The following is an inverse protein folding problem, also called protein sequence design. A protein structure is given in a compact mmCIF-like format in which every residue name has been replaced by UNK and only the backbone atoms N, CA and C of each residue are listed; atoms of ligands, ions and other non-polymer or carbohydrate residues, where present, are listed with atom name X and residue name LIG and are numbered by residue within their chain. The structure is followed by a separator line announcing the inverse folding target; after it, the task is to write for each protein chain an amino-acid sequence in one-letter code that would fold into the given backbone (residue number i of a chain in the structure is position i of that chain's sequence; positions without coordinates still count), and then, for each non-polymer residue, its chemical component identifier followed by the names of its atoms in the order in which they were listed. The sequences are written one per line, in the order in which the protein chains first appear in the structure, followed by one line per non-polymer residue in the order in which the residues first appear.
data_IF_778065190343
#
_entry.id   IF_778065190343
#
_cell.length_a   1.000
_cell.length_b   1.000
_cell.length_c   1.000
_cell.angle_alpha   90.00
_cell.angle_beta   90.00
_cell.angle_gamma   90.00
#
_symmetry.space_group_name_H-M   'P 1'
#
loop_
_entity.id
_entity.type
_entity.pdbx_description
1 polymer ?
#
# COMPACT_ATOMS: atom_id res chain seq x y z
N UNK A 1 -41.87 -26.20 -19.31
CA UNK A 1 -41.95 -24.84 -19.81
C UNK A 1 -41.67 -23.48 -18.67
N UNK A 2 -42.42 -23.80 -17.39
CA UNK A 2 -42.81 -22.80 -16.28
C UNK A 2 -41.52 -22.78 -15.43
N UNK A 3 -41.08 -24.31 -15.34
CA UNK A 3 -39.53 -24.05 -14.87
C UNK A 3 -38.38 -23.38 -15.09
N UNK A 4 -38.50 -23.25 -17.05
CA UNK A 4 -36.81 -22.63 -17.16
C UNK A 4 -36.99 -21.40 -17.14
N UNK A 5 -38.55 -20.51 -17.13
CA UNK A 5 -38.82 -18.75 -16.91
C UNK A 5 -38.45 -18.82 -15.66
N UNK A 6 -38.66 -19.56 -14.26
CA UNK A 6 -38.21 -19.20 -12.86
C UNK A 6 -36.66 -19.34 -12.45
N UNK A 7 -35.65 -20.52 -13.46
CA UNK A 7 -34.38 -20.14 -13.45
C UNK A 7 -33.64 -19.14 -14.01
N UNK A 8 -34.25 -18.65 -15.27
CA UNK A 8 -33.79 -17.58 -15.81
C UNK A 8 -33.71 -16.12 -15.01
N UNK A 9 -34.68 -16.01 -14.12
CA UNK A 9 -35.26 -15.10 -13.28
C UNK A 9 -34.54 -14.90 -11.88
N UNK A 10 -33.86 -15.78 -11.78
CA UNK A 10 -33.18 -15.77 -9.94
C UNK A 10 -31.91 -15.82 -10.33
N UNK A 11 -30.94 -15.43 -11.59
CA UNK A 11 -29.56 -14.64 -11.91
C UNK A 11 -29.45 -13.40 -11.87
N UNK A 12 -30.01 -12.61 -12.55
CA UNK A 12 -29.21 -10.88 -12.18
C UNK A 12 -29.94 -10.56 -10.82
N UNK A 13 -30.39 -10.50 -9.49
CA UNK A 13 -30.41 -10.17 -8.78
C UNK A 13 -29.70 -9.86 -7.62
N UNK A 14 -28.25 -10.37 -8.14
CA UNK A 14 -26.89 -9.88 -7.05
C UNK A 14 -26.64 -8.48 -7.30
N UNK A 15 -27.51 -7.65 -6.30
CA UNK A 15 -26.84 -6.79 -5.38
C UNK A 15 -25.73 -6.25 -5.89
N UNK A 16 -26.44 -5.14 -7.03
CA UNK A 16 -25.44 -3.65 -7.50
C UNK A 16 -25.77 -2.67 -6.14
N UNK A 17 -26.28 -2.54 -5.54
CA UNK A 17 -27.10 -1.73 -4.48
C UNK A 17 -25.29 -1.97 -2.67
N UNK A 18 -25.02 -3.06 -2.98
CA UNK A 18 -24.14 -3.26 -1.83
C UNK A 18 -22.46 -4.23 -2.22
N UNK A 19 -22.46 -3.51 -3.55
CA UNK A 19 -20.63 -4.10 -3.66
C UNK A 19 -19.77 -3.15 -3.21
N UNK A 20 -20.34 -1.83 -3.63
CA UNK A 20 -19.67 -0.66 -2.59
C UNK A 20 -19.10 -0.76 -1.36
N UNK A 21 -20.29 -0.58 -0.87
CA UNK A 21 -20.59 -0.89 0.37
C UNK A 21 -19.11 -2.37 1.45
N UNK A 22 -19.61 -3.08 0.95
CA UNK A 22 -18.72 -4.45 0.90
C UNK A 22 -17.28 -4.63 0.66
N UNK A 23 -17.11 -3.43 -0.29
CA UNK A 23 -15.86 -3.34 -0.84
C UNK A 23 -15.05 -2.62 0.39
N UNK A 24 -15.89 -1.65 0.40
CA UNK A 24 -15.39 -0.22 1.45
C UNK A 24 -14.50 -0.95 3.05
N UNK A 25 -15.94 -1.86 3.07
CA UNK A 25 -15.70 -2.61 4.66
C UNK A 25 -14.18 -3.37 4.80
N UNK A 26 -14.51 -4.16 3.36
CA UNK A 26 -12.93 -4.81 3.25
C UNK A 26 -11.90 -3.69 3.54
N UNK A 27 -11.73 -2.86 2.94
CA UNK A 27 -10.50 -1.91 2.73
C UNK A 27 -10.35 -1.72 4.16
N UNK A 28 -11.33 -1.39 4.63
CA UNK A 28 -11.05 -0.71 5.91
C UNK A 28 -10.73 -1.64 7.40
N UNK A 29 -11.40 -2.86 7.28
CA UNK A 29 -10.99 -3.96 7.99
C UNK A 29 -9.55 -4.69 7.86
N UNK A 30 -8.86 -4.88 6.96
CA UNK A 30 -7.60 -4.88 5.78
C UNK A 30 -6.48 -3.41 6.37
N UNK A 31 -7.13 -2.13 6.47
CA UNK A 31 -6.29 -1.26 6.97
C UNK A 31 -6.08 -1.33 8.59
N UNK A 32 -7.10 -1.90 9.29
CA UNK A 32 -7.25 -1.94 10.71
C UNK A 32 -6.24 -3.12 11.28
N UNK A 33 -5.56 -3.98 10.43
CA UNK A 33 -5.01 -5.10 10.83
C UNK A 33 -3.58 -5.50 10.33
N UNK A 34 -3.36 -4.30 9.46
CA UNK A 34 -1.69 -3.47 9.23
C UNK A 34 -1.02 -3.23 10.26
N UNK A 35 -0.09 -3.62 10.51
CA UNK A 35 1.38 -3.30 11.42
C UNK A 35 1.38 -1.76 11.59
N UNK A 36 1.23 -1.16 12.44
CA UNK A 36 0.86 0.02 13.22
C UNK A 36 -0.44 0.29 12.98
N UNK A 37 -1.81 -0.22 12.23
CA UNK A 37 -2.33 0.58 12.04
C UNK A 37 -3.35 1.11 13.73
N UNK A 38 -2.54 1.03 14.89
CA UNK A 38 -3.26 1.37 16.47
C UNK A 38 -2.92 2.98 16.18
N UNK A 39 -1.80 3.18 15.57
CA UNK A 39 -0.82 4.10 15.78
C UNK A 39 -1.75 6.00 15.32
N UNK A 40 -1.78 6.19 16.24
CA UNK A 40 -2.76 8.05 15.73
C UNK A 40 -1.67 8.98 15.50
N UNK A 41 -1.85 9.24 14.24
CA UNK A 41 -0.64 10.64 13.89
C UNK A 41 -1.49 11.98 14.58
N UNK A 42 -0.23 12.32 14.57
CA UNK A 42 -0.07 13.94 14.74
C UNK A 42 -0.17 14.90 13.48
N UNK A 43 -0.64 16.11 13.79
CA UNK A 43 -0.63 16.70 12.62
C UNK A 43 0.54 16.91 11.35
N UNK A 44 1.73 16.99 12.54
CA UNK A 44 2.86 16.70 11.62
C UNK A 44 3.59 15.65 10.73
N UNK A 45 2.69 14.51 12.07
CA UNK A 45 2.91 13.32 11.17
C UNK A 45 2.40 12.97 10.42
N UNK A 46 1.36 13.28 10.17
CA UNK A 46 0.32 13.01 8.74
C UNK A 46 0.54 14.00 7.62
N UNK A 47 1.43 14.98 8.22
CA UNK A 47 1.56 16.01 6.22
C UNK A 47 3.33 14.94 6.14
N UNK A 48 4.02 14.08 7.00
CA UNK A 48 4.96 13.98 6.49
C UNK A 48 4.71 12.05 6.09
N UNK A 49 3.73 11.55 6.59
CA UNK A 49 3.73 10.69 5.98
C UNK A 49 2.87 10.72 4.45
N UNK A 50 2.17 11.54 4.12
CA UNK A 50 1.22 12.33 3.04
C UNK A 50 2.66 12.86 1.93
N UNK A 51 3.34 12.77 2.30
CA UNK A 51 4.92 13.74 1.68
C UNK A 51 5.53 12.18 1.42
N UNK A 52 5.82 11.56 2.09
CA UNK A 52 6.24 10.17 2.02
C UNK A 52 5.52 8.91 1.18
N UNK A 53 4.44 9.21 1.36
CA UNK A 53 3.78 7.69 0.43
C UNK A 53 3.74 8.75 -1.05
N UNK A 54 3.30 10.02 -1.06
CA UNK A 54 3.85 10.22 -2.72
C UNK A 54 4.47 10.20 -3.29
N UNK A 55 6.03 9.88 -2.70
CA UNK A 55 7.06 9.34 -3.03
C UNK A 55 7.31 7.96 -3.58
N UNK A 56 6.41 7.31 -2.42
CA UNK A 56 6.70 5.70 -2.58
C UNK A 56 5.68 5.30 -3.68
N UNK A 57 4.96 6.00 -3.20
CA UNK A 57 3.17 5.22 -4.99
C UNK A 57 4.23 5.70 -6.35
N UNK A 58 5.25 7.31 -6.19
CA UNK A 58 5.54 7.10 -7.58
C UNK A 58 6.76 6.37 -7.84
N UNK A 59 7.54 6.08 -6.99
CA UNK A 59 8.49 4.80 -7.07
C UNK A 59 7.85 3.66 -7.79
N UNK A 60 6.67 3.07 -6.96
CA UNK A 60 5.78 2.26 -7.04
C UNK A 60 5.71 1.75 -8.94
N UNK A 61 4.96 3.33 -9.04
CA UNK A 61 4.62 3.56 -10.79
C UNK A 61 5.40 3.19 -11.25
N UNK A 62 6.77 4.02 -11.12
CA UNK A 62 7.60 3.87 -12.24
C UNK A 62 8.51 2.25 -12.25
N UNK A 63 8.30 1.74 -11.76
CA UNK A 63 9.03 0.06 -11.51
C UNK A 63 7.42 -0.57 -11.55
N UNK A 64 6.67 -0.67 -11.85
CA UNK A 64 5.42 -0.76 -12.20
C UNK A 64 5.05 -1.02 -13.97
N UNK A 65 6.12 0.56 -14.54
CA UNK A 65 6.03 -0.02 -16.26
C UNK A 65 7.89 -0.62 -16.44
N UNK A 66 8.24 -0.68 -15.42
CA UNK A 66 9.85 -0.80 -15.77
C UNK A 66 9.97 -2.12 -14.87
N UNK A 67 9.33 -3.16 -14.66
CA UNK A 67 9.83 -4.02 -13.74
C UNK A 67 10.90 -3.94 -13.04
N UNK A 68 12.02 -3.99 -14.25
CA UNK A 68 13.74 -3.98 -13.93
C UNK A 68 14.16 -3.26 -12.91
N UNK A 69 13.53 -2.01 -12.99
CA UNK A 69 13.96 -0.70 -11.91
C UNK A 69 13.10 -1.28 -9.98
N UNK A 70 12.03 -2.34 -10.04
CA UNK A 70 11.94 -2.38 -8.54
C UNK A 70 12.94 -3.41 -8.00
N UNK A 71 13.44 -2.35 -7.40
CA UNK A 71 14.78 -2.91 -6.69
C UNK A 71 14.47 -3.69 -5.27
N UNK A 72 13.37 -4.35 -4.63
CA UNK A 72 13.11 -5.26 -3.71
C UNK A 72 12.97 -6.50 -5.21
N UNK A 73 13.08 -6.82 -5.62
CA UNK A 73 12.98 -7.64 -6.86
C UNK A 73 14.62 -8.33 -6.51
N UNK A 74 15.89 -7.33 -6.72
CA UNK A 74 17.01 -7.58 -6.66
C UNK A 74 17.26 -8.73 -5.47
N UNK A 75 18.68 -9.24 -5.47
CA UNK A 75 19.47 -10.04 -4.13
C UNK A 75 19.97 -8.66 -3.57
N UNK A 76 19.84 -8.70 -1.82
CA UNK A 76 20.64 -7.99 -1.84
C UNK A 76 21.90 -7.06 -1.78
N UNK A 77 22.84 -7.74 -2.07
CA UNK A 77 23.91 -7.26 -2.26
C UNK A 77 23.95 -6.85 -3.78
N UNK A 78 23.20 -6.70 -4.87
CA UNK A 78 22.92 -5.59 -5.77
C UNK A 78 22.10 -4.82 -5.50
N UNK A 79 21.31 -4.91 -5.03
CA UNK A 79 20.15 -3.50 -4.07
C UNK A 79 20.64 -2.38 -3.29
N UNK A 80 21.90 -2.62 -2.54
CA UNK A 80 22.58 -1.38 -1.66
C UNK A 80 23.21 -1.24 -2.65
N UNK A 81 23.69 -1.72 -3.86
CA UNK A 81 24.10 -0.31 -5.03
C UNK A 81 23.06 0.71 -5.46
N UNK A 82 22.22 0.04 -5.66
CA UNK A 82 20.67 0.71 -6.37
C UNK A 82 20.13 1.76 -5.64
N UNK A 83 20.00 1.20 -4.27
CA UNK A 83 18.73 2.03 -3.22
C UNK A 83 19.35 4.19 -2.65
N UNK A 84 20.78 3.79 -2.68
CA UNK A 84 21.35 4.78 -2.07
C UNK A 84 21.28 6.31 -2.75
N UNK A 85 20.08 6.06 -3.94
CA UNK A 85 19.75 7.43 -4.04
C UNK A 85 18.16 7.18 -4.32
N UNK A 86 17.43 6.77 -3.91
CA UNK A 86 15.83 6.63 -3.92
C UNK A 86 15.73 7.37 -2.45
N UNK A 87 14.88 8.61 -3.12
CA UNK A 87 14.21 9.81 -2.22
C UNK A 87 13.39 9.43 -1.24
N UNK A 88 12.51 8.03 -1.04
CA UNK A 88 12.26 7.18 0.37
C UNK A 88 12.82 6.45 1.37
N UNK A 89 14.40 6.48 1.01
CA UNK A 89 15.27 5.84 1.54
C UNK A 89 16.24 6.84 1.98
N UNK A 90 16.37 8.29 1.68
CA UNK A 90 17.41 9.29 2.57
C UNK A 90 16.64 9.58 3.47
N UNK A 91 14.96 9.87 3.91
CA UNK A 91 15.06 10.14 4.66
C UNK A 91 14.70 9.15 6.04
N UNK A 92 14.86 7.70 6.57
CA UNK A 92 14.67 7.02 7.42
C UNK A 92 16.62 6.50 7.46
N UNK A 93 17.50 7.59 6.65
CA UNK A 93 18.93 6.98 7.15
C UNK A 93 19.21 8.58 8.33
N UNK A 94 18.50 9.85 7.57
CA UNK A 94 18.56 10.98 8.52
C UNK A 94 18.11 11.06 10.08
N UNK A 95 17.62 10.08 10.39
CA UNK A 95 16.66 10.12 11.65
C UNK A 95 17.69 9.23 12.46
N UNK A 96 18.28 8.25 11.93
CA UNK A 96 19.07 7.26 12.85
C UNK A 96 20.38 7.65 12.86
N UNK A 97 20.90 9.03 12.29
CA UNK A 97 22.05 9.29 13.11
C UNK A 97 22.48 10.34 14.22
N UNK A 98 20.62 9.99 15.17
CA UNK A 98 20.79 11.40 16.19
C UNK A 98 21.15 10.10 17.52
N UNK A 99 20.97 8.80 17.38
CA UNK A 99 21.52 8.02 18.82
C UNK A 99 22.46 6.93 18.21
N UNK A 100 23.80 7.44 18.84
CA UNK A 100 24.41 6.22 18.79
C UNK A 100 24.34 5.87 20.65
N UNK A 101 23.78 4.84 20.10
CA UNK A 101 23.46 3.32 21.36
C UNK A 101 25.15 2.86 21.25
N UNK A 102 25.57 3.80 22.69
CA UNK A 102 27.06 3.32 23.13
C UNK A 102 26.75 1.77 24.05
N UNK A 103 27.39 1.12 23.41
CA UNK A 103 27.40 0.04 24.66
C UNK A 103 29.00 -0.54 24.45
#
# INVERSE_FOLDING_TARGET
MLFAVVIVILIPSVTNGNFWKIRESLIAQERNRMLGASIVLNGKEEKANNLLMSYKLQELDVAYHNPENFAPRWHIPVTIYAVPRREVQMDTHQHFKGNRCEF
#
